data_IF_013082311064
#
_entry.id   IF_013082311064
#
_cell.length_a   1.000
_cell.length_b   1.000
_cell.length_c   1.000
_cell.angle_alpha   90.00
_cell.angle_beta   90.00
_cell.angle_gamma   90.00
#
_symmetry.space_group_name_H-M   'P 1'
#
loop_
_entity.id
_entity.type
_entity.pdbx_description
1 polymer ?
#
# COMPACT_ATOMS: atom_id res chain seq x y z
N UNK A 1 28.21 -29.89 12.62
CA UNK A 1 27.74 -28.07 13.02
C UNK A 1 27.74 -27.03 12.62
N UNK A 2 27.72 -26.39 11.66
CA UNK A 2 27.62 -24.85 11.21
C UNK A 2 27.44 -24.30 12.03
N UNK A 3 28.11 -23.26 12.54
CA UNK A 3 28.15 -21.80 13.58
C UNK A 3 27.16 -20.86 12.21
N UNK A 4 25.94 -20.46 12.62
CA UNK A 4 25.44 -19.48 12.07
C UNK A 4 25.65 -18.45 12.75
N UNK A 5 26.91 -17.63 12.33
CA UNK A 5 27.36 -16.56 12.99
C UNK A 5 26.21 -15.80 12.13
N UNK A 6 24.72 -15.20 12.95
CA UNK A 6 24.44 -14.17 12.76
C UNK A 6 25.36 -12.59 13.42
N UNK A 7 25.78 -11.74 13.21
CA UNK A 7 26.09 -10.65 13.27
C UNK A 7 24.89 -9.88 13.77
N UNK A 8 24.12 -10.30 14.96
CA UNK A 8 23.26 -9.11 15.46
C UNK A 8 24.04 -7.92 15.14
N UNK A 9 23.49 -7.20 14.04
CA UNK A 9 23.26 -5.55 14.80
C UNK A 9 22.48 -5.78 15.26
N UNK A 10 22.18 -4.80 16.61
CA UNK A 10 21.78 -4.37 17.02
C UNK A 10 20.92 -3.03 17.05
N UNK A 11 19.92 -2.83 15.91
CA UNK A 11 19.83 -1.65 15.53
C UNK A 11 19.63 -0.86 16.47
N UNK A 12 19.75 0.62 16.11
CA UNK A 12 19.51 1.92 17.22
C UNK A 12 17.83 1.59 15.94
N UNK A 13 16.66 1.27 17.05
CA UNK A 13 15.26 1.60 16.55
C UNK A 13 15.32 3.03 15.29
N UNK A 14 15.78 4.10 15.58
CA UNK A 14 15.56 5.11 14.68
C UNK A 14 16.43 5.11 13.59
N UNK A 15 17.36 4.81 13.25
CA UNK A 15 18.08 4.32 12.32
C UNK A 15 17.21 3.29 11.81
N UNK A 16 17.02 2.36 11.39
CA UNK A 16 16.77 1.30 11.33
C UNK A 16 15.21 1.76 10.51
N UNK A 17 14.39 2.40 10.96
CA UNK A 17 12.80 2.98 10.21
C UNK A 17 13.44 3.81 8.99
N UNK A 18 14.91 4.88 9.42
CA UNK A 18 14.64 5.65 8.59
C UNK A 18 14.90 5.52 7.13
N UNK A 19 16.53 3.67 7.22
CA UNK A 19 16.68 3.09 6.64
C UNK A 19 15.77 2.57 5.68
N UNK A 20 14.60 1.69 6.23
CA UNK A 20 13.74 0.97 4.96
C UNK A 20 12.21 2.17 4.93
N UNK A 21 12.29 3.26 5.53
CA UNK A 21 11.96 4.64 5.17
C UNK A 21 12.10 4.84 3.37
N UNK A 22 13.93 5.00 3.13
CA UNK A 22 14.66 5.72 2.40
C UNK A 22 14.38 4.35 1.53
N UNK A 23 14.81 2.99 1.43
CA UNK A 23 14.69 2.25 0.67
C UNK A 23 13.08 1.81 -0.15
N UNK A 24 11.87 2.28 0.68
CA UNK A 24 10.72 2.46 0.08
C UNK A 24 10.76 3.05 -0.86
N UNK A 25 11.00 4.65 -0.74
CA UNK A 25 11.19 6.16 -1.15
C UNK A 25 12.08 5.37 -2.55
N UNK A 26 13.07 5.26 -2.58
CA UNK A 26 14.08 4.89 -3.64
C UNK A 26 13.56 3.92 -4.60
N UNK A 27 12.68 2.50 -4.18
CA UNK A 27 11.82 1.77 -5.05
C UNK A 27 10.40 2.89 -5.80
N UNK A 28 10.15 3.45 -4.86
CA UNK A 28 9.05 4.14 -5.55
C UNK A 28 9.61 5.05 -6.79
N UNK A 29 10.71 5.75 -6.21
CA UNK A 29 11.26 6.67 -7.69
C UNK A 29 11.48 6.23 -8.88
N UNK A 30 11.91 4.81 -8.55
CA UNK A 30 11.72 4.34 -9.61
C UNK A 30 11.31 3.86 -11.01
N UNK A 31 9.20 4.01 -10.11
CA UNK A 31 8.35 3.70 -10.84
C UNK A 31 7.86 5.08 -11.48
N UNK A 32 8.04 6.12 -10.92
CA UNK A 32 7.69 7.34 -11.19
C UNK A 32 8.42 7.87 -12.65
N UNK A 33 7.43 7.02 -14.11
CA UNK A 33 7.77 8.13 -14.92
C UNK A 33 7.05 9.70 -15.33
N UNK A 34 7.32 10.52 -16.31
CA UNK A 34 7.20 11.74 -16.44
C UNK A 34 6.65 11.78 -17.60
N UNK A 35 6.29 10.36 -18.46
CA UNK A 35 6.05 10.29 -19.97
C UNK A 35 4.53 10.85 -20.14
N UNK A 36 3.93 10.81 -19.24
CA UNK A 36 2.42 10.70 -19.36
C UNK A 36 1.66 11.18 -17.61
N UNK A 37 -0.03 11.97 -18.34
CA UNK A 37 -0.55 12.54 -17.33
C UNK A 37 -0.49 11.47 -16.44
N UNK A 38 -1.34 10.37 -16.65
CA UNK A 38 -1.08 9.42 -15.62
C UNK A 38 -0.11 9.15 -14.62
N UNK A 39 1.22 8.73 -15.32
CA UNK A 39 2.49 8.73 -14.26
C UNK A 39 2.86 9.93 -13.73
N UNK A 40 2.50 10.98 -14.19
CA UNK A 40 3.13 12.48 -13.17
C UNK A 40 1.57 11.77 -11.81
N UNK A 41 0.41 11.61 -12.29
CA UNK A 41 -0.70 11.69 -10.92
C UNK A 41 -0.35 10.29 -10.28
N UNK A 42 0.28 9.46 -10.76
CA UNK A 42 0.63 8.53 -9.49
C UNK A 42 1.65 8.57 -9.15
N UNK A 43 3.02 9.47 -9.65
CA UNK A 43 3.72 9.60 -9.14
C UNK A 43 3.77 11.26 -8.03
N UNK A 44 2.81 12.25 -8.38
CA UNK A 44 2.57 12.58 -7.27
C UNK A 44 1.59 12.15 -5.85
N UNK A 45 1.09 10.78 -6.10
CA UNK A 45 0.22 10.47 -5.42
C UNK A 45 1.26 9.50 -4.03
N UNK A 46 2.19 8.81 -4.97
CA UNK A 46 3.07 7.59 -4.23
C UNK A 46 4.41 8.99 -3.67
N UNK A 47 5.09 10.10 -3.97
CA UNK A 47 5.80 10.66 -3.44
C UNK A 47 5.59 11.41 -2.36
N UNK A 48 4.09 11.57 -2.41
CA UNK A 48 3.65 12.42 -0.90
C UNK A 48 4.23 11.89 0.43
N UNK A 49 4.22 12.89 1.26
CA UNK A 49 5.06 12.40 2.56
C UNK A 49 3.82 11.63 2.97
N UNK A 50 4.78 10.44 3.58
CA UNK A 50 3.63 9.49 4.84
C UNK A 50 4.23 8.66 5.98
N UNK A 51 4.32 7.82 6.65
CA UNK A 51 4.51 7.08 7.76
C UNK A 51 4.55 5.93 7.23
N UNK A 52 5.48 5.45 5.88
CA UNK A 52 5.31 4.19 5.33
C UNK A 52 5.23 3.00 6.51
N UNK A 53 4.11 3.01 7.15
CA UNK A 53 3.53 2.09 7.78
C UNK A 53 3.50 0.84 7.81
N UNK A 54 2.92 0.77 6.39
CA UNK A 54 2.67 -0.65 5.76
C UNK A 54 4.00 -1.41 4.95
N UNK A 55 4.74 -0.63 4.19
CA UNK A 55 6.09 -1.17 3.87
C UNK A 55 7.03 -1.68 5.29
N UNK A 56 7.29 -0.72 6.24
CA UNK A 56 7.51 -0.77 7.44
C UNK A 56 7.42 -2.28 7.91
N UNK A 57 5.72 -2.77 8.33
CA UNK A 57 5.80 -3.73 8.86
C UNK A 57 5.95 -4.97 7.97
N UNK A 58 6.17 -5.45 6.43
CA UNK A 58 6.93 -6.12 5.25
C UNK A 58 7.89 -6.57 6.11
N UNK A 59 8.97 -5.66 6.33
CA UNK A 59 10.53 -5.38 6.39
C UNK A 59 10.63 -6.04 7.79
N UNK A 60 9.91 -5.38 8.63
CA UNK A 60 9.91 -5.93 10.29
C UNK A 60 9.17 -7.02 10.12
N UNK A 61 8.48 -7.97 8.98
CA UNK A 61 7.78 -9.35 9.13
C UNK A 61 8.91 -10.12 8.79
N UNK A 62 9.80 -9.68 8.01
CA UNK A 62 10.85 -10.59 6.96
C UNK A 62 11.92 -10.52 7.85
N UNK A 63 12.56 -9.49 9.04
CA UNK A 63 13.29 -9.43 9.70
C UNK A 63 13.40 -10.40 10.62
N UNK A 64 12.08 -10.30 11.13
CA UNK A 64 11.91 -11.33 12.22
C UNK A 64 11.54 -12.88 11.80
N UNK A 65 11.68 -12.98 10.52
CA UNK A 65 11.65 -14.67 10.29
C UNK A 65 13.10 -14.75 9.76
N UNK A 66 13.98 -13.69 9.50
CA UNK A 66 15.52 -13.97 9.06
C UNK A 66 15.87 -14.09 7.23
N UNK A 67 14.85 -13.50 7.06
CA UNK A 67 14.48 -13.05 5.57
C UNK A 67 15.13 -11.63 4.96
N UNK A 68 16.16 -12.27 4.33
CA UNK A 68 16.93 -10.99 3.71
C UNK A 68 15.84 -9.52 3.27
N UNK A 69 16.07 -8.10 3.03
CA UNK A 69 14.58 -7.40 3.33
C UNK A 69 14.60 -7.29 1.56
N UNK A 70 15.66 -7.59 0.60
CA UNK A 70 15.71 -7.08 -0.79
C UNK A 70 14.96 -8.44 -1.04
N UNK A 71 14.12 -9.41 -1.15
CA UNK A 71 14.00 -10.39 -1.24
C UNK A 71 11.65 -10.17 -0.74
N UNK A 72 11.52 -8.57 -0.15
CA UNK A 72 10.13 -8.09 -0.02
C UNK A 72 10.29 -6.87 -0.50
N UNK A 73 11.34 -6.19 -1.10
CA UNK A 73 10.51 -4.98 -1.93
C UNK A 73 9.79 -4.69 -2.52
N UNK A 74 9.28 -5.52 -3.48
CA UNK A 74 8.44 -5.38 -4.07
C UNK A 74 6.91 -5.55 -3.84
N UNK A 75 6.61 -6.55 -2.47
CA UNK A 75 5.72 -6.43 -1.45
C UNK A 75 5.60 -5.18 -0.76
N UNK A 76 7.04 -4.72 -0.21
CA UNK A 76 6.89 -3.47 0.55
C UNK A 76 6.13 -2.72 0.03
N UNK A 77 6.51 -2.09 -1.51
CA UNK A 77 6.53 -1.35 -2.33
C UNK A 77 4.32 -1.07 -3.11
N UNK A 78 4.50 -2.83 -3.19
CA UNK A 78 2.99 -2.77 -3.44
C UNK A 78 2.24 -2.82 -2.30
N UNK A 79 2.54 -3.19 -1.36
CA UNK A 79 1.39 -2.50 -0.04
C UNK A 79 1.28 -0.98 0.06
N UNK A 80 2.10 -0.05 -0.10
CA UNK A 80 1.82 1.09 -0.25
C UNK A 80 1.23 1.73 -1.32
N UNK A 81 1.47 0.97 -2.69
CA UNK A 81 0.79 1.53 -3.76
C UNK A 81 -0.88 1.11 -3.55
N UNK A 82 -1.10 -0.27 -3.17
CA UNK A 82 -2.39 -0.12 -3.05
C UNK A 82 -3.16 0.80 -1.90
N UNK A 83 -2.28 1.17 -1.12
CA UNK A 83 -2.79 1.91 0.29
C UNK A 83 -2.98 3.32 -0.22
N UNK A 84 -2.16 3.76 -1.30
CA UNK A 84 -2.17 5.01 -2.15
C UNK A 84 -3.34 4.98 -2.58
N UNK A 85 -3.79 4.02 -3.94
CA UNK A 85 -5.10 4.17 -4.49
C UNK A 85 -6.05 4.68 -3.60
N UNK A 86 -6.13 3.30 -2.82
CA UNK A 86 -7.69 3.58 -1.94
C UNK A 86 -7.68 4.91 -1.18
N UNK A 87 -6.71 5.65 -0.39
CA UNK A 87 -6.86 7.13 -0.35
C UNK A 87 -7.00 8.12 -1.78
N UNK A 88 -6.43 8.02 -2.72
CA UNK A 88 -6.85 8.48 -4.13
C UNK A 88 -8.05 8.54 -4.31
N UNK A 89 -9.02 7.21 -4.02
CA UNK A 89 -10.31 7.04 -4.66
C UNK A 89 -10.94 7.31 -3.55
N UNK A 90 -10.77 7.48 -2.32
CA UNK A 90 -11.66 8.18 -0.97
C UNK A 90 -11.64 9.57 -0.55
N UNK A 91 -10.53 10.17 -1.60
CA UNK A 91 -10.60 11.53 -1.50
C UNK A 91 -11.48 12.11 -2.45
N UNK A 92 -12.07 11.32 -3.42
CA UNK A 92 -12.67 11.78 -4.72
C UNK A 92 -14.26 12.47 -3.95
N UNK A 93 -14.72 13.13 -5.12
CA UNK A 93 -16.23 13.65 -4.08
C UNK A 93 -17.32 13.24 -4.36
N UNK A 94 -17.36 11.92 -4.73
CA UNK A 94 -18.20 10.56 -4.60
C UNK A 94 -18.11 10.05 -3.11
N UNK A 95 -16.91 10.80 -2.89
CA UNK A 95 -16.33 9.81 -1.43
C UNK A 95 -16.25 10.87 -0.21
N UNK A 96 -15.15 10.97 0.14
CA UNK A 96 -14.96 11.86 1.69
C UNK A 96 -15.10 13.22 1.20
N UNK A 97 -14.73 13.30 -0.21
CA UNK A 97 -14.99 14.94 -0.79
C UNK A 97 -13.58 15.57 -0.07
N UNK A 98 -12.40 15.29 0.13
CA UNK A 98 -11.56 15.47 1.11
C UNK A 98 -10.50 16.27 -0.05
N UNK A 99 -10.46 17.85 0.05
CA UNK A 99 -9.55 19.26 -0.61
C UNK A 99 -8.14 18.85 -0.57
N UNK A 100 -8.00 18.43 0.84
CA UNK A 100 -6.02 18.54 1.22
C UNK A 100 -5.87 17.15 1.61
N UNK A 101 -4.94 16.10 1.57
CA UNK A 101 -4.52 14.92 2.07
C UNK A 101 -2.88 15.18 2.43
N UNK A 102 -2.79 15.12 3.91
CA UNK A 102 -1.16 15.14 4.40
C UNK A 102 -0.86 16.83 4.61
N UNK A 103 -1.58 17.35 3.67
CA UNK A 103 -1.13 18.82 3.66
C UNK A 103 -0.88 19.74 2.66
N UNK A 104 -1.24 18.32 1.11
CA UNK A 104 -1.40 18.22 0.23
C UNK A 104 -2.87 18.27 -0.95
N UNK A 105 -2.68 19.25 -2.12
CA UNK A 105 -3.89 19.28 -2.46
C UNK A 105 -4.26 17.56 -3.11
N UNK A 106 -5.72 17.30 -2.65
CA UNK A 106 -5.74 15.74 -3.15
C UNK A 106 -5.54 15.43 -4.55
N UNK A 107 -5.66 14.03 -4.95
CA UNK A 107 -4.99 14.23 -6.60
C UNK A 107 -6.53 14.85 -7.92
N UNK A 108 -7.30 14.79 -7.02
CA UNK A 108 -8.60 15.26 -7.92
C UNK A 108 -8.23 16.95 -7.71
N UNK A 109 -8.31 17.29 -6.91
CA UNK A 109 -7.84 19.00 -7.32
C UNK A 109 -6.80 19.48 -7.85
N UNK A 110 -5.81 18.24 -7.47
CA UNK A 110 -3.95 18.48 -8.11
C UNK A 110 -4.44 18.62 -9.70
N UNK A 111 -5.19 17.35 -10.13
CA UNK A 111 -5.59 17.18 -11.56
C UNK A 111 -6.62 17.27 -12.09
N UNK A 112 -7.43 16.12 -12.14
CA UNK A 112 -8.69 15.89 -12.57
C UNK A 112 -9.71 14.81 -11.96
N UNK A 113 -10.99 14.42 -11.63
CA UNK A 113 -11.94 13.58 -10.99
C UNK A 113 -11.26 12.10 -11.96
N UNK A 114 -11.43 12.89 -13.50
CA UNK A 114 -11.01 11.70 -14.30
C UNK A 114 -9.73 10.83 -13.96
N UNK A 115 -8.86 11.59 -13.87
CA UNK A 115 -7.29 11.38 -13.72
C UNK A 115 -6.89 10.61 -12.31
N UNK A 116 -7.82 11.00 -11.06
CA UNK A 116 -7.96 10.35 -9.90
C UNK A 116 -8.29 9.11 -9.97
N UNK A 117 -9.21 8.94 -10.37
CA UNK A 117 -9.97 7.70 -11.05
C UNK A 117 -9.11 6.88 -11.68
N UNK A 118 -8.57 6.79 -12.65
CA UNK A 118 -7.64 6.13 -13.61
C UNK A 118 -6.31 6.18 -12.70
N UNK A 119 -5.95 6.94 -12.46
CA UNK A 119 -4.47 6.87 -11.48
C UNK A 119 -5.17 5.42 -10.51
N UNK A 120 -5.88 5.73 -9.53
CA UNK A 120 -6.20 4.53 -8.55
C UNK A 120 -6.03 3.32 -9.28
N UNK A 121 -6.69 3.37 -10.54
CA UNK A 121 -7.05 2.31 -11.16
C UNK A 121 -5.74 1.61 -11.89
N UNK A 122 -5.00 2.27 -12.58
CA UNK A 122 -3.56 1.91 -12.65
C UNK A 122 -2.31 1.12 -11.85
N UNK A 123 -2.98 1.69 -10.36
CA UNK A 123 -2.18 1.99 -9.38
C UNK A 123 -2.31 0.10 -8.60
N UNK A 124 -3.25 -0.42 -9.02
CA UNK A 124 -3.67 -1.93 -8.57
C UNK A 124 -2.87 -2.76 -9.90
N UNK A 125 -3.00 -2.32 -10.94
CA UNK A 125 -2.58 -3.24 -11.60
C UNK A 125 -0.93 -3.00 -11.76
N UNK A 126 -0.28 -1.94 -11.28
CA UNK A 126 0.93 -1.55 -10.95
C UNK A 126 1.39 -2.67 -9.70
N UNK A 127 0.74 -2.95 -8.80
CA UNK A 127 1.09 -3.16 -7.58
C UNK A 127 1.41 -5.08 -7.66
N UNK A 128 0.33 -5.41 -8.59
CA UNK A 128 0.47 -6.77 -9.11
C UNK A 128 1.89 -6.76 -10.18
N UNK A 129 1.84 -6.08 -11.01
CA UNK A 129 3.26 -5.79 -11.83
C UNK A 129 4.57 -5.73 -10.84
N UNK A 130 4.42 -5.07 -10.17
CA UNK A 130 5.44 -5.14 -8.93
C UNK A 130 6.08 -6.89 -8.70
N UNK A 131 4.79 -7.25 -8.25
CA UNK A 131 5.38 -9.13 -7.79
C UNK A 131 5.68 -9.92 -8.69
N UNK A 132 4.99 -9.63 -9.84
CA UNK A 132 5.21 -10.30 -11.16
C UNK A 132 6.61 -10.46 -11.89
N UNK A 133 6.75 -9.19 -11.81
CA UNK A 133 7.84 -8.94 -12.34
C UNK A 133 9.27 -9.32 -11.09
N UNK A 134 9.28 -9.21 -9.76
CA UNK A 134 9.86 -9.67 -9.02
C UNK A 134 10.93 -10.66 -9.42
N UNK A 135 12.34 -11.10 -9.23
CA UNK A 135 12.90 -11.84 -10.06
C UNK A 135 13.28 -13.01 -8.37
N UNK A 136 13.14 -12.34 -7.40
CA UNK A 136 13.58 -13.36 -6.16
C UNK A 136 12.21 -14.10 -5.63
N UNK A 137 11.13 -13.93 -6.22
CA UNK A 137 9.62 -14.62 -5.87
C UNK A 137 9.75 -15.59 -6.87
N UNK A 138 9.31 -16.80 -6.74
CA UNK A 138 9.38 -18.36 -7.42
C UNK A 138 7.63 -17.92 -8.16
N UNK A 139 7.60 -18.44 -9.25
CA UNK A 139 5.98 -18.34 -10.20
C UNK A 139 5.29 -18.77 -9.02
N UNK A 140 5.15 -20.19 -8.08
CA UNK A 140 3.96 -20.51 -7.14
C UNK A 140 4.11 -19.30 -6.19
N UNK A 141 4.77 -18.75 -5.54
CA UNK A 141 4.60 -18.22 -4.95
C UNK A 141 4.10 -16.91 -5.47
N UNK A 142 4.11 -16.32 -6.29
CA UNK A 142 3.69 -14.92 -7.39
C UNK A 142 1.77 -15.31 -7.38
N UNK A 143 1.61 -16.45 -7.77
CA UNK A 143 0.46 -16.72 -7.41
C UNK A 143 -0.33 -16.59 -6.62
N UNK A 144 0.19 -17.31 -5.56
CA UNK A 144 -0.33 -17.53 -4.10
C UNK A 144 -0.34 -15.65 -3.19
N UNK A 145 0.74 -15.13 -3.68
CA UNK A 145 0.66 -13.55 -3.40
C UNK A 145 -0.65 -12.88 -3.79
N UNK A 146 -0.67 -13.31 -5.14
CA UNK A 146 -1.54 -11.98 -6.12
C UNK A 146 -3.01 -12.78 -5.81
N UNK A 147 -2.87 -13.78 -5.67
CA UNK A 147 -4.45 -14.36 -5.01
C UNK A 147 -4.75 -13.72 -3.56
N UNK A 148 -3.85 -13.56 -2.47
CA UNK A 148 -4.11 -13.50 -1.07
C UNK A 148 -4.75 -11.67 -1.54
N UNK A 149 -3.50 -10.92 -2.40
CA UNK A 149 -3.89 -9.65 -2.65
C UNK A 149 -5.15 -9.38 -2.96
N UNK A 150 -5.32 -9.95 -4.31
CA UNK A 150 -6.83 -9.91 -4.95
C UNK A 150 -8.20 -10.20 -3.99
N UNK A 151 -7.81 -11.10 -3.04
CA UNK A 151 -8.91 -11.35 -1.99
C UNK A 151 -8.79 -10.25 -0.98
N UNK A 152 -7.78 -9.68 -0.60
CA UNK A 152 -7.43 -8.39 0.54
C UNK A 152 -8.51 -7.28 -0.02
N UNK A 153 -7.88 -7.21 -0.91
CA UNK A 153 -8.20 -5.77 -1.77
C UNK A 153 -9.77 -5.76 -2.37
N UNK A 154 -10.59 -6.87 -2.85
CA UNK A 154 -11.52 -7.33 -3.26
C UNK A 154 -12.58 -7.06 -2.78
N UNK A 155 -13.55 -7.47 -3.61
CA UNK A 155 -15.08 -7.18 -3.38
C UNK A 155 -15.60 -7.89 -2.04
N UNK A 156 -14.61 -8.96 -0.92
CA UNK A 156 -14.72 -10.04 -0.03
C UNK A 156 -13.73 -9.33 0.82
N UNK A 157 -13.11 -7.92 0.87
CA UNK A 157 -12.19 -7.95 1.84
C UNK A 157 -11.60 -5.81 1.71
N UNK A 158 -11.47 -5.16 1.26
CA UNK A 158 -11.60 -3.14 1.40
C UNK A 158 -12.10 -3.09 1.12
N UNK A 159 -12.36 -3.17 -0.54
CA UNK A 159 -13.42 -2.56 -1.19
C UNK A 159 -14.98 -2.98 -0.03
N UNK A 160 -15.23 -3.69 0.22
CA UNK A 160 -16.21 -4.39 1.17
C UNK A 160 -16.38 -3.36 2.02
N UNK A 161 -15.03 -3.19 2.96
CA UNK A 161 -14.87 -2.39 4.06
C UNK A 161 -15.33 -0.93 3.61
N UNK A 162 -15.00 -0.32 2.65
CA UNK A 162 -15.34 1.09 1.94
C UNK A 162 -16.65 1.05 1.64
N UNK A 163 -17.44 -0.08 1.17
CA UNK A 163 -19.12 -0.08 0.63
C UNK A 163 -19.83 0.34 2.38
N UNK A 164 -19.44 -0.62 3.63
CA UNK A 164 -19.79 -0.79 5.03
C UNK A 164 -19.51 0.79 5.00
N UNK A 165 -18.29 1.44 5.21
CA UNK A 165 -18.37 2.89 5.34
C UNK A 165 -19.25 3.72 5.07
N UNK A 166 -19.52 3.56 4.09
CA UNK A 166 -20.14 4.60 3.37
C UNK A 166 -21.30 4.12 3.00
N UNK A 167 -21.55 3.06 3.89
CA UNK A 167 -23.37 2.77 3.80
C UNK A 167 -23.62 2.85 5.77
N UNK A 168 -23.00 3.37 6.14
CA UNK A 168 -22.98 3.11 7.83
C UNK A 168 -23.17 4.94 8.03
N UNK A 169 -22.82 5.75 7.44
CA UNK A 169 -22.99 7.20 7.20
C UNK A 169 -24.28 7.58 7.92
N UNK A 170 -24.50 8.51 8.24
CA UNK A 170 -25.83 8.98 9.21
C UNK A 170 -26.69 7.74 9.75
N UNK A 171 -26.21 6.88 10.24
CA UNK A 171 -26.92 5.27 10.70
C UNK A 171 -26.36 4.67 11.81
N UNK A 172 -27.42 4.48 12.75
CA UNK A 172 -27.40 4.06 14.14
C UNK A 172 -26.52 2.56 13.42
N UNK A 173 -25.23 2.57 14.07
CA UNK A 173 -24.59 0.69 13.97
C UNK A 173 -24.39 0.13 15.03
N UNK A 174 -24.09 -0.89 14.75
CA UNK A 174 -23.86 -1.77 16.51
C UNK A 174 -21.90 -1.31 16.52
N UNK A 175 -21.99 -2.26 17.71
CA UNK A 175 -20.30 -2.00 17.54
C UNK A 175 -19.61 -2.95 17.26
N UNK A 176 -20.59 -4.49 16.83
CA UNK A 176 -19.68 -5.35 16.08
C UNK A 176 -19.51 -5.22 14.40
N UNK A 177 -20.28 -4.55 13.57
CA UNK A 177 -20.46 -3.67 12.35
C UNK A 177 -18.91 -2.94 12.06
N UNK A 178 -18.83 -1.52 13.28
CA UNK A 178 -17.68 -0.90 13.14
C UNK A 178 -16.66 -2.00 13.44
N UNK A 179 -16.50 -2.89 13.91
CA UNK A 179 -15.45 -4.09 14.18
C UNK A 179 -14.92 -4.49 12.93
N UNK A 180 -16.23 -4.64 12.20
CA UNK A 180 -15.88 -5.66 10.75
C UNK A 180 -15.74 -4.48 9.62
N UNK A 181 -16.28 -3.60 9.60
CA UNK A 181 -16.11 -2.62 8.47
C UNK A 181 -14.52 -2.43 8.72
N UNK A 182 -14.10 -2.16 10.21
CA UNK A 182 -12.47 -0.90 10.11
C UNK A 182 -11.53 -2.80 9.68
N UNK A 183 -12.02 -3.60 10.54
CA UNK A 183 -11.18 -5.07 9.60
C UNK A 183 -10.84 -5.11 8.26
N UNK A 184 -12.51 -4.90 7.70
CA UNK A 184 -12.17 -5.15 6.02
C UNK A 184 -11.84 -3.82 5.76
N UNK A 185 -11.82 -2.56 6.05
CA UNK A 185 -11.47 -1.30 5.25
C UNK A 185 -10.42 -1.48 5.72
N UNK A 186 -9.20 -1.40 6.53
CA UNK A 186 -8.06 -1.20 7.46
C UNK A 186 -7.04 -2.98 7.84
N UNK A 187 -7.86 -3.71 8.20
CA UNK A 187 -7.50 -4.91 8.73
C UNK A 187 -6.31 -5.83 7.44
N UNK A 188 -7.95 -6.15 6.57
CA UNK A 188 -6.90 -6.74 5.58
C UNK A 188 -5.76 -6.86 5.11
N UNK A 189 -5.46 -5.39 5.02
CA UNK A 189 -4.31 -5.11 4.10
C UNK A 189 -3.07 -4.92 5.38
N UNK A 190 -3.50 -4.84 6.81
CA UNK A 190 -2.25 -5.26 7.06
C UNK A 190 -1.90 -6.26 7.73
N UNK A 191 -2.73 -8.07 7.01
CA UNK A 191 -2.80 -8.95 7.44
C UNK A 191 -1.61 -9.73 5.60
N UNK A 192 -2.38 -8.63 4.24
CA UNK A 192 -0.80 -8.72 3.60
C UNK A 192 0.13 -8.89 3.40
#
# INVERSE_FOLDING_TARGET
MAKLNHSKKTLNNENFEAELQDRVNQAISKISGKSSTIESAISYALVNPGKRVRPLLVYLAADAIGLDLEKVDSLAVASEVIHTYSLVHDDLPCMDDDDLRRGQPTLHKKFTEAHAVLAGDAMQSLAMDLIVNDQNISADQKVRIISFLAKTIGYEGMILGQAYDIEFEDKSVSKDEIIEMNQLKTGMLLEF
#
